data_IF_449198260393
#
_entry.id   IF_449198260393
#
_cell.length_a   1.000
_cell.length_b   1.000
_cell.length_c   1.000
_cell.angle_alpha   90.00
_cell.angle_beta   90.00
_cell.angle_gamma   90.00
#
_symmetry.space_group_name_H-M   'P 1'
#
loop_
_entity.id
_entity.type
_entity.pdbx_description
1 polymer ?
#
# COMPACT_ATOMS: atom_id res chain seq x y z
N UNK A 1 23.53 -26.50 -20.76
CA UNK A 1 24.15 -25.33 -19.54
C UNK A 1 23.03 -23.72 -19.68
N UNK A 2 22.86 -23.39 -20.99
CA UNK A 2 21.57 -22.60 -21.36
C UNK A 2 20.24 -22.81 -20.47
N UNK A 3 19.54 -23.93 -20.52
CA UNK A 3 18.44 -24.51 -19.92
C UNK A 3 18.41 -24.41 -18.74
N UNK A 4 19.23 -24.42 -17.97
CA UNK A 4 19.63 -24.84 -16.69
C UNK A 4 19.79 -23.21 -15.79
N UNK A 5 19.97 -22.28 -16.55
CA UNK A 5 20.03 -20.66 -16.04
C UNK A 5 18.40 -19.77 -16.62
N UNK A 6 18.00 -20.21 -17.84
CA UNK A 6 16.45 -20.11 -18.16
C UNK A 6 15.57 -20.77 -16.62
N UNK A 7 15.44 -21.68 -16.23
CA UNK A 7 15.17 -22.61 -15.19
C UNK A 7 15.42 -21.39 -13.72
N UNK A 8 16.69 -21.12 -13.63
CA UNK A 8 17.00 -20.68 -12.50
C UNK A 8 16.43 -19.55 -12.20
N UNK A 9 15.95 -18.02 -13.70
CA UNK A 9 15.58 -17.56 -13.94
C UNK A 9 14.00 -16.67 -13.54
N UNK A 10 13.24 -18.11 -14.12
CA UNK A 10 11.96 -18.49 -13.97
C UNK A 10 11.50 -18.62 -12.41
N UNK A 11 12.28 -19.53 -11.70
CA UNK A 11 12.11 -19.79 -10.13
C UNK A 11 12.21 -18.84 -9.04
N UNK A 12 12.92 -18.32 -9.37
CA UNK A 12 13.66 -16.96 -8.92
C UNK A 12 12.49 -15.68 -9.08
N UNK A 13 11.98 -15.65 -9.83
CA UNK A 13 10.31 -14.84 -9.99
C UNK A 13 9.44 -15.28 -9.74
N UNK A 14 9.00 -16.37 -9.65
CA UNK A 14 8.02 -16.67 -9.02
C UNK A 14 8.58 -17.05 -7.37
N UNK A 15 9.15 -17.37 -6.80
CA UNK A 15 9.60 -17.09 -5.35
C UNK A 15 9.41 -15.40 -4.90
N UNK A 16 10.01 -14.12 -5.69
CA UNK A 16 10.02 -13.08 -5.15
C UNK A 16 8.43 -12.83 -5.37
N UNK A 17 7.77 -13.18 -6.42
CA UNK A 17 5.91 -13.03 -6.56
C UNK A 17 5.51 -13.12 -5.21
N UNK A 18 5.91 -14.53 -5.25
CA UNK A 18 5.12 -14.89 -3.97
C UNK A 18 5.55 -14.29 -2.90
N UNK A 19 6.77 -14.04 -2.06
CA UNK A 19 7.11 -13.54 -1.12
C UNK A 19 6.67 -12.26 -1.13
N UNK A 20 6.39 -11.08 -2.38
CA UNK A 20 5.59 -9.70 -2.59
C UNK A 20 3.89 -9.94 -1.97
N UNK A 21 3.68 -10.91 -2.64
CA UNK A 21 2.38 -11.58 -2.23
C UNK A 21 2.18 -11.45 -0.61
N UNK A 22 2.70 -12.54 -0.07
CA UNK A 22 2.84 -12.64 1.79
C UNK A 22 2.94 -11.12 2.03
N UNK A 23 3.46 -10.42 1.43
CA UNK A 23 3.84 -9.19 2.77
C UNK A 23 2.68 -7.74 1.96
N UNK A 24 2.37 -7.68 0.83
CA UNK A 24 1.10 -7.21 0.54
C UNK A 24 -0.31 -7.18 0.82
N UNK A 25 -0.47 -8.79 0.98
CA UNK A 25 -2.18 -8.68 1.45
C UNK A 25 -2.34 -8.43 2.94
N UNK A 26 -1.49 -8.45 3.90
CA UNK A 26 -1.34 -8.13 5.03
C UNK A 26 -1.72 -6.77 5.52
N UNK A 27 -0.76 -5.90 4.56
CA UNK A 27 -0.17 -4.64 4.16
C UNK A 27 -1.61 -3.98 3.78
N UNK A 28 -1.87 -3.96 3.08
CA UNK A 28 -3.16 -4.04 2.45
C UNK A 28 -4.44 -4.08 3.41
N UNK A 29 -4.52 -4.99 3.83
CA UNK A 29 -5.61 -5.52 5.29
C UNK A 29 -5.12 -4.26 6.09
N UNK A 30 -4.17 -4.23 6.30
CA UNK A 30 -3.84 -3.32 7.67
C UNK A 30 -4.30 -1.30 7.13
N UNK A 31 -4.23 -1.19 5.91
CA UNK A 31 -4.09 -0.19 5.50
C UNK A 31 -5.42 0.37 5.29
N UNK A 32 -6.31 -0.92 4.81
CA UNK A 32 -7.83 -0.49 4.58
C UNK A 32 -8.28 -0.16 6.05
N UNK A 33 -8.31 -1.32 7.06
CA UNK A 33 -8.54 -1.00 8.91
C UNK A 33 -8.05 0.50 9.37
N UNK A 34 -6.72 0.62 8.67
CA UNK A 34 -6.14 2.32 9.14
C UNK A 34 -7.07 3.35 8.55
N UNK A 35 -7.37 3.17 7.20
CA UNK A 35 -8.34 4.14 6.74
C UNK A 35 -9.78 4.46 7.17
N UNK A 36 -10.47 3.25 8.03
CA UNK A 36 -11.47 3.36 8.32
C UNK A 36 -11.44 3.82 9.69
N UNK A 37 -10.60 3.53 11.19
CA UNK A 37 -10.26 4.47 11.79
C UNK A 37 -10.03 5.92 11.47
N UNK A 38 -9.22 6.20 10.64
CA UNK A 38 -8.66 7.70 9.93
C UNK A 38 -9.79 8.17 10.02
N UNK A 39 -10.79 7.82 9.10
CA UNK A 39 -12.14 8.79 8.41
C UNK A 39 -12.87 8.20 9.99
N UNK A 40 -13.00 7.49 11.13
CA UNK A 40 -13.79 7.52 12.22
C UNK A 40 -13.58 8.50 13.07
N UNK A 41 -12.14 8.69 13.20
CA UNK A 41 -11.25 10.24 13.99
C UNK A 41 -11.77 11.07 13.53
N UNK A 42 -11.24 11.12 11.89
CA UNK A 42 -11.77 12.55 11.46
C UNK A 42 -13.58 12.78 11.62
N UNK A 43 -14.50 12.46 11.45
CA UNK A 43 -15.50 12.67 12.48
C UNK A 43 -15.71 12.73 13.74
N UNK A 44 -14.54 11.96 14.46
CA UNK A 44 -15.03 12.82 15.92
C UNK A 44 -14.61 14.03 16.06
N UNK A 45 -14.56 14.48 16.90
CA UNK A 45 -14.51 16.02 17.87
C UNK A 45 -12.89 15.98 18.15
N UNK A 46 -12.00 15.18 17.50
CA UNK A 46 -10.27 15.40 17.44
C UNK A 46 -10.00 16.90 17.36
N UNK A 47 -10.38 18.28 17.46
CA UNK A 47 -9.86 19.57 17.46
C UNK A 47 -10.22 19.89 18.72
N UNK A 48 -11.29 19.21 19.62
CA UNK A 48 -11.63 19.64 20.96
C UNK A 48 -10.30 18.58 22.01
N UNK A 49 -9.39 18.09 21.56
CA UNK A 49 -8.58 17.39 22.56
C UNK A 49 -7.32 17.99 22.40
N UNK A 50 -6.83 18.10 23.59
CA UNK A 50 -5.26 18.85 23.31
C UNK A 50 -4.14 18.27 23.57
N UNK A 51 -4.01 17.21 22.63
CA UNK A 51 -2.77 15.94 22.76
C UNK A 51 -1.81 16.48 21.21
N UNK A 52 -1.33 17.11 20.63
CA UNK A 52 -0.37 17.23 19.99
C UNK A 52 0.01 16.37 18.89
N UNK A 53 0.43 15.53 19.68
CA UNK A 53 1.30 14.14 19.47
C UNK A 53 0.11 13.48 18.47
N UNK A 54 -1.04 12.98 19.35
CA UNK A 54 -2.06 12.17 18.15
C UNK A 54 -2.46 13.37 16.97
N UNK A 55 -2.54 14.34 17.07
CA UNK A 55 -2.87 15.45 16.09
C UNK A 55 -1.69 15.03 14.96
N UNK A 56 -0.63 14.88 14.50
CA UNK A 56 0.60 14.76 13.94
C UNK A 56 0.35 13.33 13.43
N UNK A 57 -0.18 12.25 14.35
CA UNK A 57 -0.34 10.50 13.58
C UNK A 57 -1.69 10.97 12.77
N UNK A 58 -2.33 11.48 13.07
CA UNK A 58 -3.59 11.64 12.75
C UNK A 58 -3.53 12.15 11.05
N UNK A 59 -2.94 13.49 11.31
CA UNK A 59 -2.13 13.93 10.18
C UNK A 59 -1.99 13.01 9.26
N UNK A 60 -0.88 12.66 9.61
CA UNK A 60 -0.01 11.22 9.36
C UNK A 60 -0.67 10.06 8.64
N UNK A 61 -1.67 9.74 9.18
CA UNK A 61 -2.27 8.51 8.80
C UNK A 61 -3.30 9.17 7.25
N UNK A 62 -3.66 10.25 7.86
CA UNK A 62 -5.13 10.84 6.71
C UNK A 62 -3.85 11.16 5.32
N UNK A 63 -2.64 11.86 5.76
CA UNK A 63 -2.13 12.17 4.37
C UNK A 63 -1.62 10.78 3.48
N UNK A 64 -1.07 9.76 4.49
CA UNK A 64 -0.81 8.39 3.80
C UNK A 64 -1.72 7.52 3.28
N UNK A 65 -3.29 7.69 3.85
CA UNK A 65 -4.68 7.11 3.45
C UNK A 65 -4.28 7.65 1.68
N UNK A 66 -4.70 9.16 1.78
CA UNK A 66 -5.09 9.63 0.32
C UNK A 66 -4.00 9.69 -0.23
N UNK A 67 -2.22 9.36 -0.15
CA UNK A 67 -1.64 8.38 -0.53
C UNK A 67 -2.36 7.34 -1.44
N UNK A 68 -3.22 6.21 -2.55
CA UNK A 68 -3.76 5.72 -2.71
C UNK A 68 -2.54 4.39 -2.98
N UNK A 69 -2.42 3.41 -2.48
CA UNK A 69 -1.43 2.53 -2.91
C UNK A 69 -1.34 2.51 -4.18
N UNK A 70 -0.66 2.76 -5.09
CA UNK A 70 -0.63 2.71 -6.69
C UNK A 70 0.55 1.41 -6.65
N UNK A 71 0.06 0.68 -6.86
CA UNK A 71 0.94 -0.49 -7.43
C UNK A 71 1.92 -0.15 -8.43
N UNK A 72 3.42 1.06 -8.43
CA UNK A 72 3.96 0.93 -9.67
C UNK A 72 4.44 0.27 -10.23
N UNK A 73 4.62 -0.53 -11.21
CA UNK A 73 5.33 -1.59 -11.91
C UNK A 73 6.39 -0.76 -11.94
N UNK A 74 7.34 -1.18 -11.30
CA UNK A 74 9.17 -0.28 -11.45
C UNK A 74 9.06 1.39 -11.49
N UNK A 75 8.63 2.26 -10.47
CA UNK A 75 8.18 3.08 -10.77
C UNK A 75 7.38 3.91 -11.79
N UNK A 76 7.44 3.72 -12.88
CA UNK A 76 6.93 4.23 -14.09
C UNK A 76 5.55 4.68 -14.64
N UNK A 77 4.80 3.19 -14.13
CA UNK A 77 3.25 2.93 -14.54
C UNK A 77 2.69 2.82 -13.20
N UNK A 78 1.41 3.98 -12.90
CA UNK A 78 0.46 3.93 -12.42
C UNK A 78 -0.65 3.09 -13.07
N UNK A 79 -0.66 1.55 -12.74
CA UNK A 79 -2.19 0.79 -13.13
C UNK A 79 -2.73 1.59 -12.62
N UNK A 80 -3.76 2.50 -12.93
CA UNK A 80 -5.10 2.89 -12.47
C UNK A 80 -6.09 2.25 -13.41
N UNK A 81 -7.26 1.91 -12.58
CA UNK A 81 -8.22 1.51 -13.73
C UNK A 81 -9.14 2.35 -14.96
N UNK A 82 -8.64 3.72 -14.73
CA UNK A 82 -8.86 4.72 -15.59
C UNK A 82 -8.09 4.39 -16.74
N UNK A 83 -6.88 4.26 -17.10
CA UNK A 83 -5.79 3.90 -18.13
C UNK A 83 -6.05 2.49 -18.81
N UNK A 84 -7.33 1.55 -18.51
CA UNK A 84 -7.61 0.75 -19.35
C UNK A 84 -8.73 1.16 -19.95
N UNK A 85 -9.37 2.32 -20.16
CA UNK A 85 -10.69 2.28 -20.48
C UNK A 85 -10.51 3.69 -21.84
N UNK A 86 -9.60 3.77 -21.65
CA UNK A 86 -8.79 4.66 -22.90
C UNK A 86 -7.58 4.19 -23.55
#
# INVERSE_FOLDING_TARGET
>A
RFYYVQARHGLLFVFLTLQLALYCIPANYIASEALAISDAVYFSNWYSHYFPSLKTLLLLMIQNSQAGITIKAGGLITINAQTLVN
#
